data_IF_550549477040
#
_entry.id   IF_550549477040
#
_cell.length_a   1.000
_cell.length_b   1.000
_cell.length_c   1.000
_cell.angle_alpha   90.00
_cell.angle_beta   90.00
_cell.angle_gamma   90.00
#
_symmetry.space_group_name_H-M   'P 1'
#
loop_
_entity.id
_entity.type
_entity.pdbx_description
1 polymer ?
#
# COMPACT_ATOMS: atom_id res chain seq x y z
N UNK A 1 -4.81 -10.85 20.82
CA UNK A 1 -6.39 -11.42 20.80
C UNK A 1 -6.78 -11.07 22.27
N UNK A 2 -5.72 -10.95 23.30
CA UNK A 2 -6.66 -10.36 25.29
C UNK A 2 -7.75 -9.24 24.46
N UNK A 3 -6.57 -8.09 23.93
CA UNK A 3 -7.31 -6.80 23.77
C UNK A 3 -8.70 -6.67 22.87
N UNK A 4 -8.59 -7.48 22.12
CA UNK A 4 -10.06 -7.29 21.62
C UNK A 4 -11.52 -7.88 22.21
N UNK A 5 -10.74 -8.79 22.95
CA UNK A 5 -11.77 -9.54 23.68
C UNK A 5 -11.92 -8.90 24.96
N UNK A 6 -10.98 -8.21 25.71
CA UNK A 6 -11.16 -7.34 26.48
C UNK A 6 -11.99 -5.57 26.30
N UNK A 7 -11.73 -5.66 25.06
CA UNK A 7 -12.88 -4.38 24.45
C UNK A 7 -14.44 -5.03 24.31
N UNK A 8 -14.62 -6.57 23.91
CA UNK A 8 -15.86 -6.63 23.89
C UNK A 8 -16.38 -6.92 24.92
N UNK A 9 -15.78 -7.37 26.22
CA UNK A 9 -16.03 -7.66 27.39
C UNK A 9 -16.83 -6.38 28.12
N UNK A 10 -15.87 -4.99 27.50
CA UNK A 10 -16.35 -4.27 28.62
C UNK A 10 -17.01 -2.97 27.62
N UNK A 11 -17.14 -3.37 26.41
CA UNK A 11 -18.98 -3.13 25.98
C UNK A 11 -19.87 -3.31 26.09
N UNK A 12 -19.63 -4.90 26.59
CA UNK A 12 -21.45 -5.81 27.17
C UNK A 12 -22.10 -5.28 28.03
N UNK A 13 -21.09 -4.54 29.27
CA UNK A 13 -22.25 -3.86 30.37
C UNK A 13 -22.56 -2.55 30.34
N UNK A 14 -22.22 -1.64 28.92
CA UNK A 14 -22.61 -0.75 28.23
C UNK A 14 -23.94 -0.27 27.46
N UNK A 15 -24.55 -1.10 27.34
CA UNK A 15 -25.77 -1.11 26.10
C UNK A 15 -24.97 -0.96 25.05
N UNK A 16 -24.10 -0.81 24.85
CA UNK A 16 -23.52 -0.52 23.13
C UNK A 16 -23.27 -1.84 22.32
N UNK A 17 -24.53 -2.37 22.13
CA UNK A 17 -24.51 -3.53 21.33
C UNK A 17 -23.10 -3.56 20.25
N UNK A 18 -22.64 -4.51 20.40
CA UNK A 18 -21.25 -4.42 19.88
C UNK A 18 -21.74 -4.63 18.32
N UNK A 19 -21.37 -3.26 17.72
CA UNK A 19 -21.66 -2.86 16.76
C UNK A 19 -22.10 -3.83 15.46
N UNK A 20 -23.71 -4.15 15.32
CA UNK A 20 -24.13 -5.29 14.80
C UNK A 20 -23.32 -4.54 13.24
N UNK A 21 -22.81 -5.83 12.53
CA UNK A 21 -22.00 -5.53 11.59
C UNK A 21 -22.81 -4.99 10.17
N UNK A 22 -23.00 -3.50 10.59
CA UNK A 22 -24.31 -2.80 9.42
C UNK A 22 -24.12 -3.99 8.35
N UNK A 23 -25.24 -3.37 6.94
CA UNK A 23 -25.49 -4.46 5.95
C UNK A 23 -24.48 -3.98 4.92
N UNK A 24 -23.64 -2.92 5.17
CA UNK A 24 -22.66 -2.51 4.57
C UNK A 24 -20.97 -3.32 4.59
N UNK A 25 -21.27 -3.50 5.99
CA UNK A 25 -19.90 -3.74 6.83
C UNK A 25 -19.79 -5.18 6.26
N UNK A 26 -21.43 -6.44 6.38
CA UNK A 26 -21.39 -7.47 6.01
C UNK A 26 -21.31 -7.73 4.62
N UNK A 27 -20.98 -6.48 3.57
CA UNK A 27 -21.27 -6.92 2.29
C UNK A 27 -19.79 -6.43 1.87
N UNK A 28 -19.14 -5.70 2.86
CA UNK A 28 -17.39 -5.09 2.35
C UNK A 28 -17.10 -6.73 3.17
N UNK A 29 -17.18 -6.78 4.42
CA UNK A 29 -16.75 -8.10 4.90
C UNK A 29 -16.77 -9.76 3.62
N UNK A 30 -18.19 -9.66 2.82
CA UNK A 30 -18.43 -10.96 1.87
C UNK A 30 -17.28 -10.71 0.61
N UNK A 31 -17.58 -9.18 0.41
CA UNK A 31 -16.67 -9.50 -0.56
C UNK A 31 -15.13 -9.68 -0.10
N UNK A 32 -14.47 -9.21 0.61
CA UNK A 32 -13.24 -9.67 0.95
C UNK A 32 -12.72 -11.02 1.38
N UNK A 33 -13.44 -11.41 1.77
CA UNK A 33 -13.61 -13.48 1.50
C UNK A 33 -13.12 -13.50 0.41
N UNK A 34 -14.69 -13.16 -0.65
CA UNK A 34 -14.69 -13.61 -2.22
C UNK A 34 -13.24 -13.49 -2.91
N UNK A 35 -12.64 -11.72 -2.70
CA UNK A 35 -11.27 -11.84 -2.97
C UNK A 35 -10.17 -12.68 -2.47
N UNK A 36 -10.43 -13.39 -1.25
CA UNK A 36 -9.06 -14.16 -0.76
C UNK A 36 -8.97 -15.16 -1.63
N UNK A 37 -7.98 -15.16 -2.44
CA UNK A 37 -7.53 -16.34 -3.07
C UNK A 37 -6.92 -17.82 -2.17
N UNK A 38 -6.75 -17.48 -1.33
CA UNK A 38 -6.55 -18.85 -0.45
C UNK A 38 -7.89 -19.43 0.17
N UNK A 39 -9.35 -18.97 0.36
CA UNK A 39 -10.02 -19.31 1.17
C UNK A 39 -10.90 -19.98 -0.34
N UNK A 40 -11.23 -19.10 -1.29
CA UNK A 40 -11.30 -19.54 -2.81
C UNK A 40 -10.87 -20.86 -2.75
N UNK A 41 -9.52 -21.05 -3.41
CA UNK A 41 -8.81 -22.58 -3.26
C UNK A 41 -9.13 -23.64 -2.59
N UNK A 42 -9.48 -23.32 -0.98
CA UNK A 42 -10.10 -24.27 -0.09
C UNK A 42 -11.47 -24.58 -0.34
N UNK A 43 -12.25 -23.39 -0.90
CA UNK A 43 -13.87 -23.83 -0.56
C UNK A 43 -13.76 -24.48 -2.59
N UNK A 44 -13.35 -24.57 -3.23
CA UNK A 44 -13.19 -24.91 -4.65
C UNK A 44 -12.67 -26.76 -4.09
N UNK A 45 -12.03 -26.94 -3.66
CA UNK A 45 -11.44 -28.53 -3.33
C UNK A 45 -12.14 -29.10 -2.13
N UNK A 46 -12.98 -28.60 -1.20
CA UNK A 46 -13.97 -28.63 -0.33
C UNK A 46 -15.50 -29.33 -1.37
N UNK A 47 -15.56 -28.42 -2.16
CA UNK A 47 -16.91 -28.21 -2.66
C UNK A 47 -16.45 -29.87 -4.16
N UNK A 48 -15.37 -29.88 -4.42
CA UNK A 48 -14.76 -30.67 -5.43
C UNK A 48 -14.73 -32.03 -4.87
N UNK A 49 -14.38 -32.36 -3.09
CA UNK A 49 -14.53 -33.48 -2.53
C UNK A 49 -16.13 -33.58 -2.45
N UNK A 50 -16.96 -32.66 -1.81
CA UNK A 50 -18.38 -32.82 -1.85
C UNK A 50 -18.91 -33.55 -2.49
N UNK A 51 -18.86 -33.34 -3.84
CA UNK A 51 -19.60 -33.50 -5.01
C UNK A 51 -19.30 -35.59 -5.88
N UNK A 52 -18.43 -35.96 -4.64
CA UNK A 52 -17.66 -37.08 -4.71
C UNK A 52 -16.54 -36.96 -6.02
N UNK A 53 -16.39 -36.34 -6.62
CA UNK A 53 -14.97 -36.03 -7.33
C UNK A 53 -13.58 -35.79 -7.02
N UNK A 54 -13.10 -36.32 -7.00
CA UNK A 54 -11.43 -36.88 -6.68
C UNK A 54 -10.58 -35.95 -7.78
N UNK A 55 -9.62 -35.48 -7.36
CA UNK A 55 -8.86 -34.54 -8.27
C UNK A 55 -8.16 -35.71 -8.72
N UNK A 56 -8.07 -35.63 -10.23
CA UNK A 56 -7.18 -37.44 -10.34
C UNK A 56 -5.81 -37.03 -10.26
N UNK A 57 -4.83 -37.73 -10.16
CA UNK A 57 -3.38 -38.31 -10.04
C UNK A 57 -2.87 -36.70 -11.19
N UNK A 58 -1.85 -36.24 -9.94
CA UNK A 58 -1.37 -34.96 -11.40
C UNK A 58 -0.55 -35.43 -12.78
N UNK A 59 -1.54 -35.17 -13.96
CA UNK A 59 -0.40 -35.15 -15.20
C UNK A 59 1.30 -35.55 -14.92
N UNK A 60 1.62 -36.61 -15.69
CA UNK A 60 3.51 -35.98 -15.52
C UNK A 60 3.37 -34.79 -16.34
N UNK A 61 2.96 -33.74 -17.32
CA UNK A 61 3.63 -32.65 -17.34
C UNK A 61 3.15 -31.91 -16.05
N UNK A 62 1.58 -31.73 -15.36
CA UNK A 62 1.60 -30.95 -14.32
C UNK A 62 3.16 -31.14 -13.13
N UNK A 63 3.25 -32.46 -12.76
CA UNK A 63 4.67 -33.24 -12.27
C UNK A 63 5.59 -32.07 -12.51
N UNK A 64 5.99 -31.99 -13.86
CA UNK A 64 7.38 -31.49 -14.45
C UNK A 64 6.93 -29.74 -14.25
N UNK A 65 6.08 -29.27 -14.25
CA UNK A 65 5.60 -28.06 -14.31
C UNK A 65 6.00 -27.61 -12.73
N UNK A 66 5.45 -27.79 -11.66
CA UNK A 66 5.34 -28.42 -10.30
C UNK A 66 6.67 -28.36 -9.59
N UNK A 67 7.59 -29.25 -10.76
CA UNK A 67 8.91 -29.22 -9.93
C UNK A 67 9.84 -28.04 -10.40
N UNK A 68 9.73 -27.71 -11.82
CA UNK A 68 10.73 -26.67 -12.12
C UNK A 68 10.28 -24.92 -11.33
N UNK A 69 9.01 -25.33 -11.25
CA UNK A 69 7.96 -24.07 -10.12
C UNK A 69 9.25 -23.96 -8.64
N UNK A 70 9.28 -25.46 -8.31
CA UNK A 70 9.92 -25.50 -7.12
C UNK A 70 11.15 -25.11 -7.10
N UNK A 71 12.04 -25.63 -7.94
CA UNK A 71 13.28 -25.29 -8.61
C UNK A 71 13.34 -23.78 -8.68
N UNK A 72 13.19 -22.89 -9.86
CA UNK A 72 12.84 -21.26 -9.70
C UNK A 72 12.40 -20.44 -8.55
N UNK A 73 12.39 -21.48 -7.57
CA UNK A 73 11.24 -20.65 -6.08
C UNK A 73 13.07 -20.13 -5.83
N UNK A 74 12.92 -18.42 -5.22
CA UNK A 74 14.29 -18.47 -4.83
C UNK A 74 13.70 -18.68 -3.02
N UNK A 75 12.14 -18.64 -2.99
CA UNK A 75 12.52 -19.60 -0.94
C UNK A 75 12.67 -20.30 -0.84
N UNK A 76 12.42 -21.49 -1.73
CA UNK A 76 12.68 -23.18 -1.56
C UNK A 76 14.32 -22.93 -1.68
N UNK A 77 14.87 -22.06 -2.86
CA UNK A 77 16.59 -22.32 -3.17
C UNK A 77 17.35 -21.74 -1.88
N UNK A 78 16.44 -20.85 -1.16
CA UNK A 78 17.57 -20.19 0.47
C UNK A 78 16.75 -20.83 1.74
N UNK A 79 15.61 -21.97 1.27
CA UNK A 79 15.23 -22.42 2.91
C UNK A 79 16.38 -23.35 3.36
N UNK A 80 17.07 -24.14 2.64
CA UNK A 80 18.12 -24.92 3.51
C UNK A 80 19.14 -24.46 4.18
N UNK A 81 19.32 -23.32 3.54
CA UNK A 81 20.66 -22.09 3.92
C UNK A 81 19.94 -21.36 5.04
N UNK A 82 18.65 -21.14 4.76
CA UNK A 82 18.30 -20.61 6.34
C UNK A 82 17.61 -21.30 7.75
N UNK A 83 17.30 -22.36 7.31
CA UNK A 83 17.64 -23.55 8.40
C UNK A 83 18.61 -24.14 8.88
N UNK A 84 19.72 -24.48 7.95
CA UNK A 84 21.20 -24.50 8.54
C UNK A 84 21.54 -23.38 9.48
N UNK A 85 21.14 -21.86 8.84
CA UNK A 85 21.61 -21.04 9.78
C UNK A 85 21.00 -20.55 11.42
N UNK A 86 19.92 -20.95 11.00
CA UNK A 86 19.03 -20.97 12.41
C UNK A 86 19.07 -22.13 13.41
N UNK A 87 19.36 -23.73 12.83
CA UNK A 87 19.92 -24.40 13.69
C UNK A 87 21.34 -24.57 14.15
N UNK A 88 22.11 -23.55 13.70
CA UNK A 88 23.79 -22.92 14.61
C UNK A 88 23.24 -21.90 15.41
N UNK A 89 22.03 -21.33 15.57
CA UNK A 89 21.51 -20.46 16.43
C UNK A 89 21.75 -19.33 15.94
N UNK A 90 22.50 -18.49 14.61
CA UNK A 90 22.48 -17.94 14.02
C UNK A 90 21.37 -17.12 13.67
N UNK A 91 21.01 -16.24 13.37
CA UNK A 91 19.43 -15.84 13.06
C UNK A 91 20.07 -14.81 11.71
N UNK A 92 19.72 -15.26 10.84
CA UNK A 92 19.94 -14.30 9.37
C UNK A 92 19.39 -13.00 9.41
N UNK A 93 18.23 -12.82 10.62
CA UNK A 93 17.45 -11.53 10.88
C UNK A 93 18.33 -10.74 11.46
N UNK A 94 18.76 -9.25 10.64
CA UNK A 94 18.38 -7.81 11.20
C UNK A 94 18.76 -7.84 12.59
N UNK A 95 19.58 -8.45 13.24
CA UNK A 95 19.92 -8.32 15.02
C UNK A 95 21.52 -8.69 14.76
N UNK A 96 22.52 -9.15 14.28
CA UNK A 96 23.74 -8.65 14.46
C UNK A 96 24.32 -7.86 15.34
N UNK A 97 24.78 -7.93 16.04
CA UNK A 97 25.43 -6.38 16.99
C UNK A 97 26.01 -4.97 15.89
N UNK A 98 26.43 -5.71 14.98
CA UNK A 98 26.80 -4.99 13.82
C UNK A 98 25.39 -3.89 12.90
N UNK A 99 24.66 -4.77 12.63
CA UNK A 99 23.09 -4.73 12.38
C UNK A 99 22.61 -3.46 13.29
N UNK A 100 22.74 -3.42 14.28
CA UNK A 100 22.05 -3.00 15.43
C UNK A 100 23.03 -1.68 15.61
N UNK A 101 24.59 -2.21 15.83
CA UNK A 101 25.24 -0.58 15.74
C UNK A 101 24.84 0.48 13.83
N UNK A 102 24.49 -0.42 13.11
CA UNK A 102 24.22 0.68 11.73
C UNK A 102 22.90 1.24 12.24
N UNK A 103 21.78 0.48 12.49
CA UNK A 103 20.91 1.14 12.74
C UNK A 103 20.92 2.32 14.26
N UNK A 104 21.21 1.99 15.05
CA UNK A 104 21.64 3.02 16.33
C UNK A 104 22.78 4.09 15.80
N UNK A 105 23.55 4.01 14.69
CA UNK A 105 24.48 5.54 14.09
C UNK A 105 23.57 5.85 13.08
N UNK A 106 23.09 5.03 12.30
CA UNK A 106 21.79 5.88 11.48
C UNK A 106 20.18 7.07 12.17
N UNK A 107 20.44 5.94 13.76
CA UNK A 107 19.47 7.07 14.25
C UNK A 107 20.02 7.98 14.99
N UNK A 108 21.38 8.08 15.42
CA UNK A 108 22.27 9.37 15.60
C UNK A 108 22.22 10.55 14.35
N UNK A 109 22.28 10.05 13.41
CA UNK A 109 22.80 10.59 12.38
C UNK A 109 21.22 11.27 11.97
N UNK A 110 20.17 11.23 11.93
CA UNK A 110 19.05 11.32 11.38
C UNK A 110 18.97 12.41 12.07
N UNK A 111 18.59 13.15 11.20
CA UNK A 111 18.07 14.85 11.47
C UNK A 111 16.57 15.29 11.91
N UNK A 112 16.23 13.87 11.39
CA UNK A 112 14.52 13.89 11.49
C UNK A 112 14.48 13.39 13.45
N UNK A 113 14.78 12.76 13.61
CA UNK A 113 14.89 12.05 14.97
C UNK A 113 15.89 13.03 15.87
N UNK A 114 16.54 13.61 15.32
CA UNK A 114 17.35 15.01 16.48
C UNK A 114 16.19 15.95 16.89
N UNK A 115 15.98 15.95 15.80
CA UNK A 115 14.39 17.07 16.13
C UNK A 115 13.17 16.65 16.43
N UNK A 116 12.64 15.22 16.37
CA UNK A 116 11.53 15.27 16.87
C UNK A 116 11.32 14.81 18.20
N UNK A 117 12.31 15.30 19.66
CA UNK A 117 11.76 15.47 20.44
C UNK A 117 11.68 16.86 21.14
N UNK A 118 12.23 17.96 20.02
CA UNK A 118 11.99 19.00 20.50
C UNK A 118 10.56 19.74 19.69
N UNK A 119 10.37 19.09 18.20
CA UNK A 119 9.14 19.08 17.69
C UNK A 119 7.79 18.43 18.36
N UNK A 120 8.09 17.34 19.06
CA UNK A 120 6.59 16.88 19.92
C UNK A 120 6.70 17.99 21.36
N UNK A 121 7.74 18.26 22.10
CA UNK A 121 8.13 19.19 23.09
C UNK A 121 7.57 20.86 22.65
N UNK A 122 7.34 21.04 21.54
CA UNK A 122 6.69 22.64 21.05
C UNK A 122 5.61 22.57 20.30
N UNK A 123 5.12 21.54 19.91
CA UNK A 123 3.89 20.53 19.77
C UNK A 123 2.97 19.99 21.33
N UNK A 124 3.78 19.73 22.05
CA UNK A 124 2.65 19.75 23.10
C UNK A 124 2.75 20.58 24.19
N UNK A 125 3.48 21.87 24.25
CA UNK A 125 3.64 22.86 24.85
C UNK A 125 2.49 24.02 24.23
N UNK A 126 1.97 23.75 22.85
CA UNK A 126 1.41 24.39 22.20
C UNK A 126 1.85 25.97 21.47
N UNK A 127 3.71 26.09 22.02
CA UNK A 127 4.23 26.77 21.06
C UNK A 127 4.54 26.66 19.66
N UNK A 128 4.00 27.97 18.49
CA UNK A 128 4.12 27.32 17.49
C UNK A 128 5.63 28.12 17.13
N UNK A 129 6.13 27.19 16.14
CA UNK A 129 7.51 27.36 15.75
C UNK A 129 7.22 29.31 14.90
N UNK A 130 7.58 29.94 15.35
CA UNK A 130 7.66 31.32 14.74
C UNK A 130 7.78 31.06 13.12
N UNK A 131 6.90 31.72 12.33
CA UNK A 131 6.53 31.71 11.11
C UNK A 131 8.03 32.10 10.16
N UNK A 132 7.69 30.85 9.26
CA UNK A 132 9.44 30.85 9.04
C UNK A 132 9.71 32.04 7.86
N UNK A 133 11.21 32.31 8.05
CA UNK A 133 11.48 33.95 6.99
C UNK A 133 10.98 33.53 5.80
N UNK A 134 10.60 34.60 5.03
CA UNK A 134 10.55 34.78 3.93
C UNK A 134 11.44 34.33 2.96
N UNK A 135 12.65 33.97 2.94
CA UNK A 135 13.86 33.07 2.44
C UNK A 135 13.48 31.77 2.58
N UNK A 136 13.15 31.03 4.07
CA UNK A 136 12.83 29.86 4.04
C UNK A 136 11.75 29.19 3.44
N UNK A 137 10.29 30.26 3.33
CA UNK A 137 9.43 29.98 2.68
C UNK A 137 9.89 29.81 1.15
N UNK A 138 10.78 30.56 0.65
CA UNK A 138 11.08 31.11 -0.73
C UNK A 138 11.20 29.59 -1.19
N UNK A 139 12.60 28.67 -0.77
CA UNK A 139 13.35 27.56 -0.91
C UNK A 139 12.35 26.32 -0.67
N UNK A 140 11.44 26.26 0.19
CA UNK A 140 10.39 25.65 0.30
C UNK A 140 9.66 25.44 -1.07
N UNK A 141 9.11 26.40 -1.44
CA UNK A 141 8.47 26.80 -2.35
C UNK A 141 9.38 25.97 -3.91
N UNK A 142 10.47 26.51 -3.94
CA UNK A 142 11.06 26.04 -5.04
C UNK A 142 11.85 24.59 -5.01
N UNK A 143 12.02 24.18 -3.77
CA UNK A 143 11.59 22.65 -3.83
C UNK A 143 10.58 21.56 -4.06
N UNK A 144 9.00 22.21 -3.45
CA UNK A 144 8.28 21.92 -3.62
C UNK A 144 7.87 21.82 -5.54
N UNK A 145 7.91 22.53 -6.19
CA UNK A 145 8.27 23.07 -7.64
C UNK A 145 8.84 22.04 -8.21
N UNK A 146 10.14 21.62 -7.93
CA UNK A 146 11.37 20.48 -8.26
C UNK A 146 11.05 19.15 -8.46
N UNK A 147 10.16 18.83 -6.97
CA UNK A 147 9.67 17.75 -6.97
C UNK A 147 8.71 17.12 -7.50
N UNK A 148 9.43 15.74 -8.35
CA UNK A 148 8.42 14.87 -9.47
C UNK A 148 7.48 14.37 -8.65
N UNK A 149 7.70 13.83 -7.47
CA UNK A 149 6.45 13.19 -6.72
C UNK A 149 4.86 14.55 -6.58
N UNK A 150 5.21 15.44 -6.77
CA UNK A 150 4.03 16.40 -6.29
C UNK A 150 4.06 16.90 -7.86
N UNK A 151 4.17 17.12 -8.77
CA UNK A 151 3.92 16.94 -10.20
C UNK A 151 3.21 16.44 -10.74
N UNK A 152 3.64 14.81 -10.65
CA UNK A 152 3.02 13.92 -10.95
C UNK A 152 1.65 13.69 -9.86
N UNK A 153 1.58 14.31 -8.65
CA UNK A 153 0.59 13.43 -7.97
C UNK A 153 -0.42 15.19 -8.38
N UNK A 154 -0.02 16.05 -8.65
CA UNK A 154 -0.89 17.47 -9.19
C UNK A 154 -1.36 16.69 -10.34
N UNK A 155 -0.99 16.48 -11.27
CA UNK A 155 -1.48 16.22 -12.90
C UNK A 155 -2.58 15.19 -12.93
N UNK A 156 -2.20 14.20 -11.85
CA UNK A 156 -3.27 13.41 -11.37
C UNK A 156 -4.52 13.23 -10.94
N UNK A 157 -4.60 14.91 -9.98
CA UNK A 157 -5.41 15.55 -9.59
C UNK A 157 -6.25 16.41 -10.71
N UNK A 158 -5.84 16.97 -11.49
CA UNK A 158 -5.84 18.00 -12.75
C UNK A 158 -6.72 17.09 -13.76
N UNK A 159 -6.29 16.18 -14.14
CA UNK A 159 -6.80 14.90 -15.06
C UNK A 159 -8.57 14.97 -14.64
N UNK A 160 -9.14 14.91 -13.81
CA UNK A 160 -10.33 14.92 -13.77
C UNK A 160 -10.76 15.92 -14.30
N UNK A 161 -10.19 17.84 -13.95
CA UNK A 161 -10.33 18.47 -14.45
C UNK A 161 -10.62 19.06 -15.83
N UNK A 162 -9.71 17.96 -16.63
CA UNK A 162 -9.43 18.48 -18.15
C UNK A 162 -10.50 18.62 -19.17
N UNK A 163 -11.07 18.95 -19.63
CA UNK A 163 -12.09 19.26 -20.51
C UNK A 163 -11.19 19.29 -21.68
N UNK A 164 -11.76 18.47 -22.99
CA UNK A 164 -10.65 18.11 -24.00
C UNK A 164 -11.67 19.23 -24.96
N UNK A 165 -10.33 20.64 -25.24
CA UNK A 165 -11.26 21.63 -26.28
C UNK A 165 -11.58 21.18 -26.92
N UNK A 166 -12.71 21.36 -28.04
CA UNK A 166 -13.31 20.43 -29.19
C UNK A 166 -12.79 21.02 -30.37
N UNK A 167 -12.06 22.16 -30.58
CA UNK A 167 -11.11 22.99 -31.54
C UNK A 167 -10.39 23.66 -31.19
N UNK A 168 -8.84 23.28 -32.25
CA UNK A 168 -8.33 24.10 -31.85
C UNK A 168 -8.26 25.72 -32.54
N UNK A 169 -7.27 27.10 -32.35
CA UNK A 169 -7.80 28.10 -32.47
C UNK A 169 -7.82 28.22 -34.22
N UNK A 170 -6.75 27.31 -34.83
CA UNK A 170 -6.51 26.68 -36.11
C UNK A 170 -8.02 26.47 -36.89
N UNK A 171 -8.64 25.02 -36.32
CA UNK A 171 -9.64 24.59 -36.52
C UNK A 171 -10.95 25.80 -36.43
N UNK A 172 -11.02 26.61 -35.23
CA UNK A 172 -12.03 27.98 -35.15
C UNK A 172 -11.79 28.96 -36.49
N UNK A 173 -10.48 29.32 -36.62
CA UNK A 173 -10.15 30.19 -38.10
C UNK A 173 -10.86 29.64 -39.07
N UNK A 174 -10.66 27.67 -39.53
CA UNK A 174 -11.22 27.30 -40.55
C UNK A 174 -12.55 27.43 -40.92
N UNK A 175 -12.94 26.89 -39.90
CA UNK A 175 -14.34 27.05 -39.74
C UNK A 175 -15.05 28.32 -40.16
N UNK A 176 -14.84 30.13 -39.31
CA UNK A 176 -15.24 30.98 -39.50
C UNK A 176 -14.74 31.34 -40.80
N UNK A 177 -13.87 31.16 -41.66
CA UNK A 177 -13.70 31.36 -42.80
C UNK A 177 -14.36 30.64 -44.02
N UNK A 178 -14.39 29.25 -43.77
CA UNK A 178 -15.89 28.58 -44.41
C UNK A 178 -16.73 29.09 -44.11
N UNK A 179 -17.74 29.60 -42.83
CA UNK A 179 -19.33 30.31 -43.25
C UNK A 179 -18.98 31.36 -43.90
N UNK A 180 -18.01 32.29 -44.19
CA UNK A 180 -17.74 33.57 -44.94
C UNK A 180 -17.79 33.16 -46.13
N UNK A 181 -16.93 32.44 -46.83
CA UNK A 181 -16.90 32.12 -47.88
C UNK A 181 -18.63 31.17 -48.45
N UNK A 182 -18.81 30.28 -47.81
CA UNK A 182 -20.30 29.69 -47.90
C UNK A 182 -21.37 30.69 -47.65
N UNK A 183 -21.26 31.97 -47.34
CA UNK A 183 -22.58 32.93 -47.09
C UNK A 183 -22.39 34.01 -48.36
N UNK A 184 -21.41 33.76 -49.65
CA UNK A 184 -21.31 34.43 -50.51
C UNK A 184 -22.14 33.27 -51.84
#
# INVERSE_FOLDING_TARGET
KEYRKDLEEGMKGKGMTVFEDTPDLIRVKNAAQILNERQYKKDLETEIKGKGMEVGPDTPEIKRAKKASEIASMKEYKKDLENEIKGKGMEVGTDTLDIQRAKKASEIVSQKEYKKDLETEIRGKGMQVGPDTPEIQRVKRASEIASQKMYKDEAEKMLCNYSAVPDTPEMERIRSTQKNISSV
#
